data_IF_789032988131
#
_entry.id   IF_789032988131
#
_cell.length_a   1.000
_cell.length_b   1.000
_cell.length_c   1.000
_cell.angle_alpha   90.00
_cell.angle_beta   90.00
_cell.angle_gamma   90.00
#
_symmetry.space_group_name_H-M   'P 1'
#
loop_
_entity.id
_entity.type
_entity.pdbx_description
1 polymer ?
#
# COMPACT_ATOMS: atom_id res chain seq x y z
N UNK A 1 13.26 12.48 -11.35
CA UNK A 1 11.96 12.02 -11.66
C UNK A 1 12.63 10.57 -12.53
N UNK A 2 11.95 9.01 -11.36
CA UNK A 2 12.55 8.02 -11.80
C UNK A 2 11.57 7.94 -13.46
N UNK A 3 12.59 7.45 -14.04
CA UNK A 3 12.10 7.10 -15.38
C UNK A 3 11.40 5.69 -15.93
N UNK A 4 11.25 4.81 -14.89
CA UNK A 4 10.69 3.56 -14.83
C UNK A 4 9.94 3.31 -13.50
N UNK A 5 9.59 2.18 -13.44
CA UNK A 5 8.36 1.37 -12.14
C UNK A 5 9.59 1.33 -11.08
N UNK A 6 8.78 1.88 -9.94
CA UNK A 6 9.87 1.77 -8.67
C UNK A 6 9.74 0.52 -8.26
N UNK A 7 11.08 -0.43 -7.80
CA UNK A 7 11.24 -1.47 -7.25
C UNK A 7 10.18 -2.33 -6.23
N UNK A 8 9.51 -1.31 -5.24
CA UNK A 8 8.51 -1.95 -4.82
C UNK A 8 7.33 -1.93 -5.24
N UNK A 9 6.74 -1.35 -6.03
CA UNK A 9 5.80 -1.61 -7.57
C UNK A 9 6.11 -2.59 -8.17
N UNK A 10 7.18 -3.07 -8.84
CA UNK A 10 7.77 -4.53 -9.09
C UNK A 10 7.20 -5.68 -8.49
N UNK A 11 7.42 -5.74 -7.04
CA UNK A 11 7.60 -6.69 -6.32
C UNK A 11 6.02 -7.09 -6.14
N UNK A 12 5.22 -6.05 -5.97
CA UNK A 12 3.80 -5.85 -5.70
C UNK A 12 3.23 -6.54 -6.90
N UNK A 13 3.68 -6.50 -8.18
CA UNK A 13 3.22 -7.62 -9.62
C UNK A 13 3.09 -8.49 -9.17
N UNK A 14 4.19 -9.72 -8.52
CA UNK A 14 4.09 -11.14 -8.25
C UNK A 14 2.85 -11.27 -7.23
N UNK A 15 1.95 -10.22 -6.17
CA UNK A 15 1.44 -10.26 -5.03
C UNK A 15 -0.15 -11.15 -6.03
N UNK A 16 -0.78 -11.89 -5.69
CA UNK A 16 -2.21 -12.29 -6.12
C UNK A 16 -3.18 -11.52 -5.99
N UNK A 17 -2.92 -10.39 -6.42
CA UNK A 17 -4.44 -9.69 -6.12
C UNK A 17 -5.22 -9.80 -5.94
N UNK A 18 -5.96 -10.89 -7.23
CA UNK A 18 -7.09 -11.59 -7.24
C UNK A 18 -7.50 -12.51 -6.49
N UNK A 19 -6.61 -13.20 -6.00
CA UNK A 19 -6.84 -14.32 -4.31
C UNK A 19 -7.36 -13.59 -3.37
N UNK A 20 -6.37 -12.34 -3.01
CA UNK A 20 -6.55 -11.29 -1.95
C UNK A 20 -8.06 -10.39 -1.98
N UNK A 21 -8.40 -10.08 -2.64
CA UNK A 21 -9.48 -9.44 -3.11
C UNK A 21 -11.16 -10.43 -2.91
N UNK A 22 -10.65 -11.60 -3.27
CA UNK A 22 -11.59 -12.65 -2.93
C UNK A 22 -11.54 -12.49 -1.48
N UNK A 23 -10.56 -12.39 -0.80
CA UNK A 23 -10.78 -13.24 0.91
C UNK A 23 -11.80 -12.11 1.65
N UNK A 24 -11.03 -10.57 1.05
CA UNK A 24 -11.94 -8.91 1.74
C UNK A 24 -12.85 -9.35 1.17
N UNK A 25 -13.72 -9.48 0.04
CA UNK A 25 -15.21 -9.75 -0.15
C UNK A 25 -15.50 -10.88 0.55
N UNK A 26 -15.06 -11.67 0.57
CA UNK A 26 -15.84 -13.04 1.66
C UNK A 26 -16.19 -12.25 3.16
N UNK A 27 -15.14 -11.71 3.51
CA UNK A 27 -14.68 -10.56 5.08
C UNK A 27 -15.72 -9.48 5.15
N UNK A 28 -15.89 -9.12 4.35
CA UNK A 28 -16.43 -7.53 4.20
C UNK A 28 -15.31 -7.01 4.24
N UNK A 29 -14.03 -7.03 4.13
CA UNK A 29 -12.90 -6.31 4.84
C UNK A 29 -12.74 -4.82 4.28
N UNK A 30 -13.58 -4.24 3.10
CA UNK A 30 -13.57 -3.01 2.51
C UNK A 30 -15.09 -2.50 2.91
N UNK A 31 -15.89 -2.93 3.81
CA UNK A 31 -17.25 -2.46 4.42
C UNK A 31 -16.74 -1.23 4.78
N UNK A 32 -17.44 0.11 4.32
CA UNK A 32 -17.33 1.58 4.91
C UNK A 32 -16.22 1.99 4.81
N UNK A 33 -15.45 1.69 4.05
CA UNK A 33 -14.10 2.44 3.34
C UNK A 33 -14.37 3.57 2.36
N UNK A 34 -13.49 4.68 2.55
CA UNK A 34 -13.53 5.66 2.04
C UNK A 34 -12.72 5.76 1.15
N UNK A 35 -11.51 5.70 1.27
CA UNK A 35 -10.24 5.99 0.55
C UNK A 35 -9.07 5.26 0.97
N UNK A 36 -8.70 4.20 1.67
CA UNK A 36 -8.31 3.09 2.19
C UNK A 36 -8.40 1.91 2.21
N UNK A 37 -8.33 1.19 1.45
CA UNK A 37 -8.52 -0.78 1.32
C UNK A 37 -7.85 -1.53 1.92
N UNK A 38 -8.44 -2.72 1.78
CA UNK A 38 -7.19 -3.61 2.51
C UNK A 38 -6.02 -3.83 1.62
N UNK A 39 -6.26 -4.01 0.53
CA UNK A 39 -5.20 -3.62 -0.62
C UNK A 39 -4.09 -2.78 -0.18
N UNK A 40 -4.85 -1.71 -0.12
CA UNK A 40 -3.46 -0.14 0.22
C UNK A 40 -3.05 -0.88 1.84
N UNK A 41 -3.89 -1.09 2.38
CA UNK A 41 -3.60 -1.22 4.05
C UNK A 41 -1.97 -2.43 3.97
N UNK A 42 -2.39 -3.48 3.42
CA UNK A 42 -1.48 -4.52 2.84
C UNK A 42 -0.35 -4.58 2.43
N UNK A 43 -0.76 -3.59 1.53
CA UNK A 43 1.46 -2.75 0.57
C UNK A 43 1.81 -1.78 1.59
N UNK A 44 1.05 -1.24 2.58
CA UNK A 44 1.53 0.08 3.35
C UNK A 44 2.52 -1.21 4.67
N UNK A 45 2.01 -2.32 4.84
CA UNK A 45 2.48 -2.91 5.93
C UNK A 45 3.59 -3.81 5.42
N UNK A 46 3.45 -4.26 3.78
CA UNK A 46 4.54 -5.25 3.18
C UNK A 46 5.81 -3.81 2.96
N UNK A 47 5.72 -2.59 2.75
CA UNK A 47 6.54 -1.32 2.07
C UNK A 47 7.37 -1.01 3.88
N UNK A 48 6.58 -1.22 4.77
CA UNK A 48 7.45 -1.02 6.27
C UNK A 48 7.62 -2.20 6.93
N UNK A 49 7.76 -3.53 6.45
CA UNK A 49 8.66 -4.29 6.59
C UNK A 49 9.73 -4.47 6.08
N UNK A 50 9.68 -4.33 4.37
CA UNK A 50 10.97 -4.01 3.52
C UNK A 50 11.79 -2.85 4.25
N UNK A 51 11.00 -1.81 4.70
CA UNK A 51 11.88 -0.61 4.70
C UNK A 51 12.31 -0.40 6.42
N UNK A 52 12.05 -1.74 7.31
CA UNK A 52 12.58 -1.90 8.34
C UNK A 52 12.06 -0.85 9.46
N UNK A 53 10.82 -0.50 8.82
CA UNK A 53 10.09 0.32 10.15
C UNK A 53 9.75 -0.23 11.04
N UNK A 54 10.34 0.54 12.64
CA UNK A 54 10.06 -0.16 13.64
C UNK A 54 8.91 0.20 14.04
N UNK A 55 7.67 0.70 14.01
CA UNK A 55 6.53 1.26 14.79
C UNK A 55 5.60 1.66 13.07
N UNK A 56 4.33 1.76 13.38
CA UNK A 56 3.23 1.83 12.37
C UNK A 56 3.66 3.72 12.35
N UNK A 57 3.97 4.02 13.11
CA UNK A 57 4.23 5.54 13.33
C UNK A 57 5.08 5.91 12.90
N UNK A 58 5.71 5.55 12.87
CA UNK A 58 6.82 6.05 11.57
C UNK A 58 6.83 5.53 9.95
N UNK A 59 6.30 4.13 9.98
CA UNK A 59 5.79 4.13 8.59
C UNK A 59 4.63 5.55 7.94
N UNK A 60 3.95 5.89 9.12
CA UNK A 60 2.72 6.86 8.63
C UNK A 60 3.73 8.00 8.07
N UNK A 61 4.60 8.07 9.25
CA UNK A 61 5.59 9.55 8.87
C UNK A 61 6.06 9.36 7.77
N UNK A 62 6.88 8.42 7.26
CA UNK A 62 7.21 8.05 5.90
C UNK A 62 6.75 8.06 4.70
N UNK A 63 4.98 7.58 4.97
CA UNK A 63 4.00 7.70 3.85
C UNK A 63 3.49 9.38 3.86
N UNK A 64 3.67 9.77 4.39
CA UNK A 64 3.25 11.36 4.32
C UNK A 64 4.76 12.38 3.78
N UNK A 65 5.64 11.89 4.14
CA UNK A 65 6.65 12.28 4.20
C UNK A 65 6.81 12.10 2.26
N UNK A 66 6.43 10.75 1.92
CA UNK A 66 6.66 10.68 0.15
C UNK A 66 5.37 10.68 -0.41
N UNK A 67 4.23 11.35 -0.01
CA UNK A 67 2.63 11.05 -0.59
C UNK A 67 2.85 11.15 -2.09
N UNK A 68 3.49 12.17 -2.75
CA UNK A 68 4.32 12.24 -4.11
C UNK A 68 4.82 11.03 -4.79
N UNK A 69 4.93 10.23 -4.43
CA UNK A 69 6.12 8.81 -4.64
C UNK A 69 5.04 7.82 -4.84
N UNK A 70 4.05 7.59 -3.67
CA UNK A 70 3.13 6.74 -2.90
C UNK A 70 2.30 6.72 -3.99
N UNK A 71 1.52 7.33 -4.94
CA UNK A 71 0.94 6.87 -6.18
C UNK A 71 1.59 6.05 -6.94
N UNK A 72 3.13 5.99 -7.73
CA UNK A 72 3.73 5.34 -8.48
C UNK A 72 4.57 3.84 -7.69
N UNK A 73 3.80 3.80 -6.48
CA UNK A 73 4.73 2.59 -5.37
C UNK A 73 3.56 1.69 -5.64
N UNK A 74 2.39 1.79 -6.34
CA UNK A 74 1.42 0.67 -6.71
C UNK A 74 0.22 1.06 -5.30
N UNK A 75 0.31 1.80 -4.60
CA UNK A 75 -0.30 2.32 -3.25
C UNK A 75 -1.80 3.35 -3.86
N UNK A 76 -1.91 3.32 -5.10
CA UNK A 76 -3.50 4.50 -5.53
C UNK A 76 -2.95 5.38 -4.77
N UNK A 77 -4.36 6.47 -4.93
CA UNK A 77 -4.78 7.68 -4.83
C UNK A 77 -5.52 7.48 -3.27
N UNK A 78 -4.92 8.62 -2.56
CA UNK A 78 -5.40 9.53 -1.29
C UNK A 78 -5.16 7.56 0.04
N UNK A 79 -3.97 7.74 0.35
CA UNK A 79 -3.62 6.91 1.61
C UNK A 79 -3.41 7.75 2.67
N UNK A 80 -3.00 9.07 2.56
CA UNK A 80 -3.27 9.65 3.59
C UNK A 80 -3.99 11.06 3.51
N UNK A 81 -4.74 11.28 4.83
CA UNK A 81 -5.65 12.63 4.57
C UNK A 81 -4.87 14.08 4.10
#
# INVERSE_FOLDING_TARGET
MNKGKYVFAQLVEFLPQRVFDRMVLNHSGNKYIKHFSCWNQFLCLIFGQLSDRESLRDLATIIEAHQSKIYHLGFGKNISR
#
